data_IF_036000728393
#
_entry.id   IF_036000728393
#
_cell.length_a   1.000
_cell.length_b   1.000
_cell.length_c   1.000
_cell.angle_alpha   90.00
_cell.angle_beta   90.00
_cell.angle_gamma   90.00
#
_symmetry.space_group_name_H-M   'P 1'
#
loop_
_entity.id
_entity.type
_entity.pdbx_description
1 polymer ?
#
# COMPACT_ATOMS: atom_id res chain seq x y z
N UNK A 1 131.12 28.46 -27.64
CA UNK A 1 130.52 28.42 -28.57
C UNK A 1 129.09 28.47 -28.04
N UNK A 2 128.10 29.01 -28.91
CA UNK A 2 126.37 28.52 -28.65
C UNK A 2 125.87 28.19 -27.42
N UNK A 3 125.20 28.58 -26.72
CA UNK A 3 123.63 29.37 -26.82
C UNK A 3 122.63 27.88 -26.05
N UNK A 4 121.48 28.23 -25.56
CA UNK A 4 120.39 27.76 -25.65
C UNK A 4 119.91 26.89 -24.50
N UNK A 5 118.77 26.86 -23.68
CA UNK A 5 117.42 27.55 -23.34
C UNK A 5 116.88 26.61 -22.64
N UNK A 6 115.35 27.27 -22.13
CA UNK A 6 113.96 27.32 -21.59
C UNK A 6 113.89 25.94 -20.01
N UNK A 7 113.43 26.76 -19.26
CA UNK A 7 112.10 27.47 -19.14
C UNK A 7 111.09 26.21 -18.85
N UNK A 8 110.55 26.49 -17.64
CA UNK A 8 109.53 25.47 -16.58
C UNK A 8 108.50 26.18 -16.01
N UNK A 9 106.84 25.59 -16.65
CA UNK A 9 106.69 25.96 -15.48
C UNK A 9 104.85 26.29 -16.64
N UNK A 10 103.66 25.67 -16.09
CA UNK A 10 102.65 26.01 -15.74
C UNK A 10 101.49 25.54 -16.79
N UNK A 11 100.88 24.31 -16.88
CA UNK A 11 99.57 24.18 -17.76
C UNK A 11 98.49 22.96 -16.75
N UNK A 12 97.66 23.62 -15.71
CA UNK A 12 96.42 23.87 -16.48
C UNK A 12 95.41 23.00 -16.48
N UNK A 13 94.87 22.55 -15.11
CA UNK A 13 93.78 21.78 -14.79
C UNK A 13 92.37 22.21 -16.46
N UNK A 14 92.54 21.23 -17.09
CA UNK A 14 91.74 21.39 -18.53
C UNK A 14 91.07 20.21 -18.94
N UNK A 15 91.45 19.09 -18.06
CA UNK A 15 91.35 17.23 -18.12
C UNK A 15 89.97 16.90 -17.80
N UNK A 16 89.21 17.66 -17.27
CA UNK A 16 87.40 16.90 -16.71
C UNK A 16 86.22 17.93 -17.38
N UNK A 17 86.15 18.05 -18.62
CA UNK A 17 84.89 18.62 -19.40
C UNK A 17 84.82 18.27 -20.63
N UNK A 18 85.10 17.12 -20.77
CA UNK A 18 84.81 16.12 -22.25
C UNK A 18 83.61 14.90 -21.78
N UNK A 19 82.92 14.45 -20.74
CA UNK A 19 82.66 12.71 -20.23
C UNK A 19 81.27 13.23 -20.00
N UNK A 20 80.51 14.40 -19.65
CA UNK A 20 78.98 13.93 -19.45
C UNK A 20 77.83 14.91 -20.53
N UNK A 21 78.36 15.05 -21.78
CA UNK A 21 77.65 15.86 -22.72
C UNK A 21 76.93 14.51 -23.34
N UNK A 22 75.93 13.87 -23.06
CA UNK A 22 74.93 13.05 -23.71
C UNK A 22 74.15 12.20 -22.34
N UNK A 23 72.94 13.43 -22.33
CA UNK A 23 71.74 12.91 -21.32
C UNK A 23 70.69 13.20 -21.83
N UNK A 24 70.49 12.27 -22.69
CA UNK A 24 69.02 12.72 -23.42
C UNK A 24 67.58 12.58 -22.00
N UNK A 25 67.10 14.06 -22.35
CA UNK A 25 66.10 14.02 -20.85
C UNK A 25 65.82 13.01 -20.87
N UNK A 26 64.91 12.02 -20.11
CA UNK A 26 63.81 11.40 -19.95
C UNK A 26 62.29 11.95 -20.39
N UNK A 27 62.10 10.57 -21.37
CA UNK A 27 60.43 11.30 -22.45
C UNK A 27 59.54 11.62 -21.07
N UNK A 28 58.82 13.02 -21.11
CA UNK A 28 57.90 13.48 -20.38
C UNK A 28 56.62 12.19 -19.78
N UNK A 29 56.66 12.51 -19.10
CA UNK A 29 55.75 11.49 -18.44
C UNK A 29 54.54 11.26 -19.36
N UNK A 30 53.87 10.23 -19.68
CA UNK A 30 52.20 10.11 -20.29
C UNK A 30 52.00 10.84 -19.65
N UNK A 31 50.94 11.65 -20.42
CA UNK A 31 49.39 12.69 -20.01
C UNK A 31 48.49 11.64 -18.97
N UNK A 32 48.28 11.88 -17.51
CA UNK A 32 47.48 11.03 -16.84
C UNK A 32 46.28 11.23 -17.76
N UNK A 33 45.95 9.88 -17.85
CA UNK A 33 44.53 9.72 -18.37
C UNK A 33 43.34 10.34 -17.53
N UNK A 34 42.63 11.19 -18.30
CA UNK A 34 41.72 12.32 -17.86
C UNK A 34 40.65 11.41 -16.26
N UNK A 35 40.48 11.83 -15.67
CA UNK A 35 40.11 11.79 -14.40
C UNK A 35 38.41 10.74 -14.94
N UNK A 36 38.73 8.99 -14.63
CA UNK A 36 37.40 8.94 -15.08
C UNK A 36 35.95 9.86 -14.36
N UNK A 37 35.03 10.23 -15.49
CA UNK A 37 33.98 10.99 -14.88
C UNK A 37 33.05 9.70 -14.95
N UNK A 38 33.10 9.95 -13.47
CA UNK A 38 31.99 8.71 -12.87
C UNK A 38 30.88 9.62 -13.29
N UNK A 39 29.67 8.55 -14.11
CA UNK A 39 28.48 9.51 -14.11
C UNK A 39 27.99 9.45 -12.91
N UNK A 40 27.35 10.86 -12.80
CA UNK A 40 26.87 11.52 -11.19
C UNK A 40 25.53 10.97 -11.42
N UNK A 41 24.51 10.41 -11.99
CA UNK A 41 22.93 10.77 -12.69
C UNK A 41 22.81 9.91 -11.74
N UNK A 42 21.71 10.89 -10.91
CA UNK A 42 21.07 10.70 -9.63
C UNK A 42 19.79 9.74 -10.34
N UNK A 43 19.98 8.63 -9.46
CA UNK A 43 18.58 7.72 -9.84
C UNK A 43 17.00 8.87 -9.88
N UNK A 44 16.30 8.31 -10.79
CA UNK A 44 14.93 8.70 -11.02
C UNK A 44 13.79 8.00 -10.05
N UNK A 45 12.67 8.40 -9.60
CA UNK A 45 11.33 7.53 -9.36
C UNK A 45 10.75 6.49 -10.41
N UNK A 46 10.54 5.56 -10.58
CA UNK A 46 10.12 4.38 -11.43
C UNK A 46 8.44 5.28 -12.08
N UNK A 47 8.26 5.48 -13.03
CA UNK A 47 6.51 6.35 -13.78
C UNK A 47 6.35 7.54 -13.56
N UNK A 48 7.68 8.12 -13.06
CA UNK A 48 7.34 9.53 -12.87
C UNK A 48 7.02 9.37 -11.23
N UNK A 49 6.52 8.82 -10.82
CA UNK A 49 6.15 9.19 -8.98
C UNK A 49 6.76 9.70 -8.11
N UNK A 50 6.09 10.48 -7.37
CA UNK A 50 6.72 11.52 -6.45
C UNK A 50 8.19 10.58 -5.72
N UNK A 51 8.75 12.24 -5.59
CA UNK A 51 10.16 11.75 -4.72
C UNK A 51 9.86 11.84 -3.12
N UNK A 52 10.23 10.65 -2.44
CA UNK A 52 9.84 10.37 -1.52
C UNK A 52 8.14 9.70 -0.45
N UNK A 53 7.72 9.24 -2.08
CA UNK A 53 6.30 8.53 -1.80
C UNK A 53 6.44 7.48 -0.46
N UNK A 54 5.25 7.14 0.34
CA UNK A 54 5.68 6.18 1.48
C UNK A 54 5.10 4.91 0.92
N UNK A 55 5.54 3.65 0.89
CA UNK A 55 5.44 2.62 0.19
C UNK A 55 4.84 1.72 1.32
N UNK A 56 3.80 0.94 1.21
CA UNK A 56 3.39 0.04 2.30
C UNK A 56 4.69 -0.81 2.49
N UNK A 57 3.97 -1.74 3.97
CA UNK A 57 5.00 -2.71 4.72
C UNK A 57 4.73 -4.00 3.79
N UNK A 58 5.65 -4.74 4.07
CA UNK A 58 5.85 -6.02 3.07
C UNK A 58 5.33 -6.92 4.82
N UNK A 59 4.31 -8.39 4.10
CA UNK A 59 3.88 -9.05 5.07
C UNK A 59 4.96 -10.51 5.19
N UNK A 60 4.98 -10.98 6.22
CA UNK A 60 5.61 -12.80 6.44
C UNK A 60 6.04 -12.91 4.62
N UNK A 61 5.03 -13.26 3.82
CA UNK A 61 4.95 -13.70 2.76
C UNK A 61 6.03 -12.84 1.27
N UNK A 62 6.51 -11.62 1.68
CA UNK A 62 7.12 -10.85 1.65
C UNK A 62 6.24 -9.65 0.35
N UNK A 63 4.87 -9.98 0.73
CA UNK A 63 4.17 -9.36 -0.46
C UNK A 63 3.66 -7.63 -0.02
N UNK A 64 3.40 -6.55 -0.70
CA UNK A 64 2.99 -5.26 0.20
C UNK A 64 1.69 -5.61 0.30
N UNK A 65 1.73 -4.90 1.86
CA UNK A 65 0.48 -4.71 2.54
C UNK A 65 -0.61 -4.25 1.73
N UNK A 66 -1.91 -4.57 1.02
CA UNK A 66 -2.62 -3.84 0.24
C UNK A 66 -4.35 -3.72 1.75
N UNK A 67 -4.74 -3.18 1.16
CA UNK A 67 -6.18 -3.13 1.68
C UNK A 67 -7.21 -4.31 1.30
N UNK A 68 -6.52 -5.14 0.04
CA UNK A 68 -7.15 -5.99 -0.02
C UNK A 68 -6.94 -7.58 0.64
N UNK A 69 -5.83 -7.54 1.86
CA UNK A 69 -5.56 -8.96 2.73
C UNK A 69 -6.25 -9.27 3.32
N UNK A 70 -6.15 -11.05 2.96
CA UNK A 70 -7.37 -11.46 3.83
C UNK A 70 -8.89 -11.10 3.37
N UNK A 71 -9.10 -11.29 2.13
CA UNK A 71 -10.46 -10.61 2.00
C UNK A 71 -11.38 -11.72 1.67
N UNK A 72 -12.57 -11.58 1.95
CA UNK A 72 -13.60 -13.12 1.56
C UNK A 72 -14.01 -13.03 0.23
N UNK A 73 -14.02 -13.85 -0.53
CA UNK A 73 -14.81 -13.95 -1.58
C UNK A 73 -16.08 -12.75 -2.10
N UNK A 74 -16.69 -12.72 -1.14
CA UNK A 74 -17.67 -11.95 -1.32
C UNK A 74 -16.84 -10.30 -1.42
N UNK A 75 -16.32 -9.68 -0.85
CA UNK A 75 -15.38 -8.56 -0.73
C UNK A 75 -14.30 -8.47 -1.51
N UNK A 76 -13.61 -9.56 -2.29
CA UNK A 76 -13.14 -9.99 -3.19
C UNK A 76 -13.79 -9.27 -4.75
N UNK A 77 -15.05 -10.35 -4.82
CA UNK A 77 -15.67 -9.62 -5.82
C UNK A 77 -15.75 -7.78 -5.38
N UNK A 78 -16.69 -7.10 -4.52
CA UNK A 78 -16.60 -6.15 -4.43
C UNK A 78 -15.53 -5.10 -5.11
N UNK A 79 -14.22 -5.78 -4.30
CA UNK A 79 -13.37 -4.83 -4.94
C UNK A 79 -12.80 -5.00 -5.96
N UNK A 80 -13.09 -5.79 -6.94
CA UNK A 80 -12.97 -6.34 -8.45
C UNK A 80 -13.74 -5.30 -9.00
N UNK A 81 -15.03 -4.95 -8.47
CA UNK A 81 -15.93 -3.82 -8.98
C UNK A 81 -14.99 -3.03 -9.11
N UNK A 82 -14.67 -2.42 -7.70
CA UNK A 82 -14.03 -0.89 -7.10
C UNK A 82 -12.92 -0.90 -8.34
N UNK A 83 -12.21 -1.97 -8.67
CA UNK A 83 -10.98 -1.88 -9.68
C UNK A 83 -11.40 -1.28 -11.07
N UNK A 84 -12.15 -2.09 -11.37
CA UNK A 84 -12.99 -1.71 -12.52
C UNK A 84 -14.00 -0.42 -13.11
N UNK A 85 -14.55 -0.36 -12.20
CA UNK A 85 -14.48 1.77 -11.99
C UNK A 85 -13.79 2.39 -11.96
N UNK A 86 -12.46 2.24 -11.08
CA UNK A 86 -11.41 3.05 -11.60
C UNK A 86 -10.73 2.90 -12.87
N UNK A 87 -10.76 1.71 -13.08
CA UNK A 87 -10.15 2.14 -14.89
C UNK A 87 -11.29 2.30 -15.92
N UNK A 88 -12.35 1.88 -15.84
CA UNK A 88 -13.34 2.74 -16.39
C UNK A 88 -13.64 4.43 -16.70
N UNK A 89 -12.86 4.78 -15.34
CA UNK A 89 -12.98 6.62 -15.21
C UNK A 89 -11.46 6.82 -15.77
N UNK A 90 -9.88 6.21 -15.28
CA UNK A 90 -8.97 6.35 -15.77
C UNK A 90 -8.44 6.30 -16.98
N UNK A 91 -8.88 5.23 -17.74
CA UNK A 91 -8.31 4.04 -18.29
C UNK A 91 -8.30 4.91 -19.98
N UNK A 92 -9.51 6.34 -19.93
CA UNK A 92 -9.90 6.29 -21.29
C UNK A 92 -8.84 6.84 -22.50
N UNK A 93 -7.36 7.33 -21.68
CA UNK A 93 -6.22 7.97 -22.98
C UNK A 93 -5.98 6.40 -23.28
N UNK A 94 -6.13 5.72 -22.86
CA UNK A 94 -5.47 4.61 -23.70
C UNK A 94 -7.02 3.63 -24.70
N UNK A 95 -7.62 4.44 -24.43
CA UNK A 95 -9.25 3.55 -25.00
C UNK A 95 -10.32 3.11 -24.29
N UNK A 96 -11.54 3.16 -24.73
CA UNK A 96 -12.75 3.40 -24.15
C UNK A 96 -13.20 2.13 -23.86
N UNK A 97 -12.39 0.76 -24.14
CA UNK A 97 -12.46 -0.34 -23.71
C UNK A 97 -12.87 -1.03 -22.38
N UNK A 98 -12.04 -0.53 -21.03
CA UNK A 98 -12.83 -0.53 -19.78
C UNK A 98 -13.56 0.18 -19.47
N UNK A 99 -14.46 1.05 -19.97
CA UNK A 99 -15.15 2.15 -19.59
C UNK A 99 -16.45 1.30 -20.08
N UNK A 100 -16.22 0.67 -21.75
CA UNK A 100 -17.56 -0.18 -22.34
C UNK A 100 -17.77 -1.81 -21.23
N UNK A 101 -17.21 -2.24 -20.90
CA UNK A 101 -16.69 -3.49 -20.45
C UNK A 101 -17.11 -2.99 -18.84
N UNK A 102 -16.95 -2.26 -18.61
CA UNK A 102 -17.32 -1.94 -16.94
C UNK A 102 -19.08 -1.75 -17.21
N UNK A 103 -19.77 -1.02 -17.90
CA UNK A 103 -20.86 -1.08 -18.21
C UNK A 103 -21.60 -2.26 -18.64
N UNK A 104 -20.71 -2.87 -19.63
CA UNK A 104 -21.87 -4.28 -20.09
C UNK A 104 -21.79 -5.41 -18.50
N UNK A 105 -20.53 -5.48 -17.79
CA UNK A 105 -20.34 -6.05 -16.34
C UNK A 105 -21.35 -5.67 -15.26
N UNK A 106 -21.79 -4.21 -15.51
CA UNK A 106 -22.91 -3.88 -14.84
C UNK A 106 -24.14 -4.35 -14.42
N UNK A 107 -24.72 -4.48 -16.60
CA UNK A 107 -25.98 -4.87 -16.68
C UNK A 107 -26.20 -6.66 -17.07
N UNK A 108 -24.74 -7.13 -17.32
CA UNK A 108 -24.98 -8.49 -17.10
C UNK A 108 -24.74 -9.10 -15.60
N UNK A 109 -23.77 -8.52 -14.61
CA UNK A 109 -24.13 -8.84 -13.29
C UNK A 109 -24.59 -8.58 -12.34
N UNK A 110 -25.27 -7.23 -12.62
CA UNK A 110 -25.84 -6.53 -12.16
C UNK A 110 -26.53 -7.25 -10.11
N UNK A 111 -27.17 -8.10 -10.45
CA UNK A 111 -27.81 -9.07 -9.11
C UNK A 111 -27.06 -9.75 -8.21
N UNK A 112 -25.69 -10.23 -9.19
CA UNK A 112 -24.24 -10.84 -8.00
C UNK A 112 -23.69 -9.98 -7.39
N UNK A 113 -23.32 -8.89 -8.61
CA UNK A 113 -22.20 -7.33 -7.30
C UNK A 113 -23.39 -6.97 -6.31
N UNK A 114 -24.39 -6.54 -6.57
CA UNK A 114 -25.62 -5.99 -5.09
C UNK A 114 -25.89 -7.24 -4.64
N UNK A 115 -25.53 -8.53 -4.50
CA UNK A 115 -25.85 -9.79 -3.24
C UNK A 115 -24.51 -9.63 -2.63
N UNK A 116 -23.39 -9.43 -3.80
CA UNK A 116 -21.69 -9.45 -3.15
C UNK A 116 -22.07 -8.01 -2.29
N UNK A 117 -22.08 -6.72 -3.03
CA UNK A 117 -22.13 -5.84 -1.68
C UNK A 117 -23.16 -5.72 -0.59
N UNK A 118 -24.42 -6.37 -0.35
CA UNK A 118 -25.00 -6.35 0.22
C UNK A 118 -25.07 -7.75 1.87
N UNK A 119 -23.71 -8.44 1.05
CA UNK A 119 -23.14 -9.19 2.04
C UNK A 119 -21.64 -8.60 2.58
N UNK A 120 -20.91 -7.44 1.94
CA UNK A 120 -20.04 -6.70 2.72
C UNK A 120 -20.62 -5.89 3.68
N UNK A 121 -21.91 -5.43 3.35
CA UNK A 121 -22.51 -3.88 4.60
C UNK A 121 -22.92 -5.34 5.87
N UNK A 122 -23.37 -6.16 5.94
CA UNK A 122 -23.35 -7.23 6.36
C UNK A 122 -22.35 -7.66 7.38
N UNK A 123 -21.17 -7.75 6.89
CA UNK A 123 -19.95 -8.15 7.41
C UNK A 123 -19.44 -6.84 8.60
N UNK A 124 -19.57 -5.66 7.82
CA UNK A 124 -19.42 -4.95 8.80
C UNK A 124 -20.36 -4.35 9.43
N UNK A 125 -21.49 -4.75 9.93
CA UNK A 125 -22.43 -4.77 10.25
C UNK A 125 -22.26 -5.26 11.45
N UNK A 126 -22.08 -6.66 11.67
CA UNK A 126 -22.01 -7.27 12.38
C UNK A 126 -20.09 -7.67 13.21
N UNK A 127 -19.88 -6.79 12.50
CA UNK A 127 -18.24 -6.61 13.18
C UNK A 127 -18.21 -5.04 13.83
N UNK A 128 -18.63 -4.47 13.66
CA UNK A 128 -19.08 -3.14 13.85
C UNK A 128 -19.79 -1.87 14.72
N UNK A 129 -20.73 -3.13 14.57
CA UNK A 129 -22.02 -2.09 14.97
C UNK A 129 -22.61 -1.27 14.20
N UNK A 130 -22.75 0.13 14.92
CA UNK A 130 -23.07 1.45 15.09
C UNK A 130 -21.97 2.22 14.07
N UNK A 131 -20.49 1.68 13.88
CA UNK A 131 -19.47 2.14 13.72
C UNK A 131 -19.43 1.21 12.22
N UNK A 132 -20.13 0.46 11.59
CA UNK A 132 -20.34 -0.25 10.40
C UNK A 132 -20.04 0.62 9.13
N UNK A 133 -20.68 1.56 9.15
CA UNK A 133 -21.03 2.49 8.07
C UNK A 133 -19.47 3.37 7.48
N UNK A 134 -19.17 4.19 8.81
CA UNK A 134 -17.58 4.87 9.44
C UNK A 134 -16.46 3.84 8.37
N UNK A 135 -16.72 2.55 9.14
CA UNK A 135 -15.66 1.85 9.10
C UNK A 135 -15.68 1.11 7.47
N UNK A 136 -16.23 1.33 6.64
CA UNK A 136 -16.60 0.50 5.35
C UNK A 136 -16.23 1.87 4.75
N UNK A 137 -17.19 3.05 4.91
CA UNK A 137 -16.49 4.13 3.90
C UNK A 137 -15.04 4.55 4.12
N UNK A 138 -14.38 4.09 4.91
CA UNK A 138 -12.72 4.72 5.25
C UNK A 138 -11.82 3.45 4.39
N UNK A 139 -12.45 1.62 4.45
CA UNK A 139 -11.83 0.83 3.92
C UNK A 139 -12.16 1.21 1.87
N UNK A 140 -13.40 1.72 2.06
CA UNK A 140 -13.98 1.83 0.12
C UNK A 140 -12.65 2.70 0.09
N UNK A 141 -12.90 3.92 0.66
CA UNK A 141 -11.32 5.19 0.19
C UNK A 141 -10.26 4.43 0.09
N UNK A 142 -9.48 3.93 0.78
CA UNK A 142 -8.54 3.23 0.90
C UNK A 142 -8.12 2.25 0.04
N UNK A 143 -8.82 1.71 -0.71
CA UNK A 143 -8.98 0.55 -1.84
C UNK A 143 -9.13 1.11 -3.30
N UNK A 144 -9.89 2.64 -2.98
CA UNK A 144 -10.18 3.26 -4.30
C UNK A 144 -8.81 4.44 -4.62
N UNK A 145 -8.16 4.90 -3.27
CA UNK A 145 -7.26 5.52 -3.70
C UNK A 145 -5.65 4.47 -4.07
N UNK A 146 -5.88 3.26 -3.40
CA UNK A 146 -4.78 2.27 -4.14
C UNK A 146 -5.36 2.14 -6.04
N UNK A 147 -6.35 1.82 -6.17
CA UNK A 147 -6.34 1.48 -7.79
C UNK A 147 -6.04 2.68 -8.29
N UNK A 148 -6.28 3.97 -7.74
CA UNK A 148 -6.61 5.23 -8.44
C UNK A 148 -4.87 5.29 -8.44
N UNK A 149 -3.79 5.07 -7.86
CA UNK A 149 -2.26 5.21 -7.64
C UNK A 149 -2.00 6.01 -9.30
N UNK A 150 -1.62 6.77 -9.35
CA UNK A 150 -1.15 7.54 -10.89
C UNK A 150 0.03 7.11 -11.68
N UNK A 151 1.16 7.12 -10.87
CA UNK A 151 1.99 6.18 -12.04
C UNK A 151 1.78 4.93 -11.87
N UNK A 152 0.89 4.15 -11.93
CA UNK A 152 0.86 2.63 -11.73
C UNK A 152 -0.59 2.39 -12.95
N UNK A 153 -1.06 3.48 -13.01
CA UNK A 153 -2.44 3.49 -13.86
C UNK A 153 -2.00 2.97 -15.31
N UNK A 154 -0.98 3.50 -16.10
CA UNK A 154 -0.20 2.70 -17.53
C UNK A 154 0.01 1.15 -17.39
N UNK A 155 0.55 0.54 -16.46
CA UNK A 155 0.61 -0.55 -16.28
C UNK A 155 -1.21 -1.67 -15.44
N UNK A 156 -1.85 -0.57 -15.11
CA UNK A 156 -2.99 -1.22 -14.45
C UNK A 156 -4.12 -1.28 -15.55
N UNK A 157 -4.26 -0.27 -16.62
CA UNK A 157 -5.27 -0.38 -17.54
C UNK A 157 -5.50 -1.41 -18.59
N UNK A 158 -4.05 -2.19 -19.12
CA UNK A 158 -4.47 -3.54 -19.64
C UNK A 158 -5.12 -4.35 -18.92
N UNK A 159 -4.30 -4.95 -17.66
CA UNK A 159 -4.62 -5.56 -16.80
C UNK A 159 -6.69 -5.65 -16.66
N UNK A 160 -6.62 -4.67 -16.34
CA UNK A 160 -8.08 -4.19 -15.92
C UNK A 160 -9.05 -4.09 -17.56
N UNK A 161 -8.56 -4.38 -18.31
CA UNK A 161 -9.52 -5.06 -19.51
C UNK A 161 -9.33 -6.11 -19.40
N UNK A 162 -8.54 -6.93 -19.65
CA UNK A 162 -8.24 -8.10 -19.16
C UNK A 162 -8.75 -9.30 -18.25
N UNK A 163 -8.99 -8.24 -17.39
CA UNK A 163 -10.09 -8.95 -16.44
C UNK A 163 -10.96 -8.72 -16.36
N UNK A 164 -11.46 -7.30 -17.03
CA UNK A 164 -12.73 -7.05 -17.54
C UNK A 164 -13.70 -8.15 -18.46
N UNK A 165 -12.97 -8.54 -19.43
CA UNK A 165 -13.09 -9.51 -20.33
C UNK A 165 -13.20 -10.84 -19.89
N UNK A 166 -12.72 -11.07 -18.61
CA UNK A 166 -12.62 -12.71 -17.52
C UNK A 166 -13.99 -12.76 -17.35
N UNK A 167 -14.61 -11.60 -16.87
CA UNK A 167 -15.51 -11.46 -16.12
C UNK A 167 -16.84 -11.56 -16.88
N UNK A 168 -16.62 -10.97 -18.03
CA UNK A 168 -17.81 -10.94 -18.55
C UNK A 168 -17.96 -12.11 -19.71
N UNK A 169 -17.22 -12.78 -19.84
CA UNK A 169 -17.54 -14.32 -19.86
C UNK A 169 -17.70 -15.37 -19.20
N UNK A 170 -17.45 -15.08 -17.74
CA UNK A 170 -17.64 -15.57 -16.42
C UNK A 170 -19.36 -15.85 -16.32
N UNK A 171 -20.12 -17.12 -16.13
CA UNK A 171 -21.46 -16.85 -15.56
C UNK A 171 -21.55 -16.39 -14.19
N UNK A 172 -22.64 -15.78 -13.83
CA UNK A 172 -22.99 -15.40 -12.37
C UNK A 172 -22.97 -16.26 -11.49
N UNK A 173 -22.69 -16.98 -11.72
CA UNK A 173 -22.82 -17.80 -10.20
C UNK A 173 -21.39 -18.64 -10.29
N UNK A 174 -20.08 -18.26 -10.96
CA UNK A 174 -18.97 -18.59 -10.98
C UNK A 174 -18.31 -17.46 -9.88
N UNK A 175 -18.64 -15.96 -10.06
CA UNK A 175 -17.91 -14.96 -10.25
C UNK A 175 -17.27 -15.05 -8.60
N UNK A 176 -18.03 -15.44 -7.58
CA UNK A 176 -17.67 -15.57 -6.11
C UNK A 176 -16.09 -16.21 -5.91
N UNK A 177 -16.18 -17.79 -6.60
CA UNK A 177 -15.16 -18.20 -6.65
C UNK A 177 -13.89 -17.70 -7.25
N UNK A 178 -14.29 -17.08 -8.43
CA UNK A 178 -12.90 -16.41 -9.22
C UNK A 178 -12.46 -15.46 -8.57
N UNK A 179 -13.68 -14.05 -7.93
CA UNK A 179 -13.16 -12.89 -7.42
C UNK A 179 -11.34 -13.36 -6.62
N UNK A 180 -11.31 -13.80 -6.13
CA UNK A 180 -9.99 -13.45 -5.75
C UNK A 180 -9.02 -13.60 -6.33
N UNK A 181 -8.74 -14.51 -7.32
CA UNK A 181 -7.98 -15.10 -8.26
C UNK A 181 -8.12 -13.54 -9.53
N UNK A 182 -8.64 -12.77 -9.58
CA UNK A 182 -8.84 -11.77 -10.15
C UNK A 182 -8.42 -10.07 -9.71
N UNK A 183 -8.32 -10.72 -8.37
CA UNK A 183 -8.08 -9.28 -7.58
C UNK A 183 -7.09 -8.89 -7.58
N UNK A 184 -6.27 -10.65 -7.56
CA UNK A 184 -4.42 -10.67 -7.21
C UNK A 184 -3.92 -10.35 -8.46
N UNK A 185 -4.42 -10.65 -9.66
CA UNK A 185 -4.03 -10.09 -11.13
C UNK A 185 -4.28 -8.41 -11.02
N UNK A 186 -5.35 -8.12 -10.68
CA UNK A 186 -5.67 -6.85 -10.96
C UNK A 186 -4.81 -5.74 -9.49
N UNK A 187 -3.80 -6.65 -8.48
CA UNK A 187 -3.13 -5.71 -7.91
C UNK A 187 -1.53 -6.01 -8.27
N UNK A 188 -1.53 -6.31 -9.29
CA UNK A 188 -0.03 -7.15 -9.33
C UNK A 188 0.80 -5.90 -10.26
N UNK A 189 0.16 -5.17 -10.67
CA UNK A 189 1.08 -3.96 -11.35
C UNK A 189 1.29 -2.86 -9.98
N UNK A 190 0.62 -3.35 -8.71
CA UNK A 190 1.15 -2.30 -7.89
C UNK A 190 2.00 -2.81 -7.02
N UNK A 191 1.91 -4.19 -7.12
CA UNK A 191 3.02 -4.96 -6.30
C UNK A 191 4.40 -4.45 -7.10
N UNK A 192 4.22 -4.85 -8.30
CA UNK A 192 5.36 -4.58 -8.95
C UNK A 192 6.11 -2.93 -9.11
N UNK A 193 5.27 -2.12 -8.93
CA UNK A 193 5.46 -1.05 -8.78
C UNK A 193 5.91 -0.47 -7.68
N UNK A 194 5.19 -0.74 -6.60
CA UNK A 194 6.24 -0.91 -5.07
C UNK A 194 7.25 -1.76 -4.96
N UNK A 195 8.04 -2.64 -5.66
CA UNK A 195 9.23 -2.97 -5.56
C UNK A 195 10.16 -2.36 -6.96
N UNK A 196 9.87 -1.34 -7.47
CA UNK A 196 10.63 -0.77 -8.81
C UNK A 196 10.68 0.39 -7.42
N UNK A 197 9.85 0.72 -6.85
CA UNK A 197 10.18 2.13 -6.04
C UNK A 197 11.13 1.42 -4.83
N UNK A 198 11.10 0.22 -4.39
CA UNK A 198 12.18 0.16 -2.93
C UNK A 198 13.16 -0.20 -3.44
N UNK A 199 13.68 -0.32 -4.50
CA UNK A 199 15.00 -0.55 -5.55
C UNK A 199 15.33 0.63 -6.10
N UNK A 200 14.29 1.34 -6.44
CA UNK A 200 14.48 3.18 -6.38
C UNK A 200 15.40 3.73 -5.02
N UNK A 201 14.72 3.65 -4.07
CA UNK A 201 15.20 4.33 -2.87
C UNK A 201 16.63 3.73 -2.53
N UNK A 202 16.95 2.36 -2.68
CA UNK A 202 18.61 1.45 -2.59
C UNK A 202 19.14 2.41 -2.85
N UNK A 203 18.52 2.28 -4.32
CA UNK A 203 19.70 3.27 -5.51
C UNK A 203 20.09 4.43 -4.89
N UNK A 204 19.24 5.16 -4.46
CA UNK A 204 19.42 6.45 -4.12
C UNK A 204 20.14 6.59 -3.10
N UNK A 205 19.60 5.58 -2.00
CA UNK A 205 20.39 5.51 -0.90
C UNK A 205 22.40 4.98 -1.26
N UNK A 206 22.77 4.53 -1.76
CA UNK A 206 24.05 3.81 -2.56
C UNK A 206 24.67 5.43 -3.28
N UNK A 207 23.51 6.14 -4.45
CA UNK A 207 24.09 7.11 -4.59
C UNK A 207 24.55 8.18 -3.80
N UNK A 208 23.77 8.31 -2.78
CA UNK A 208 23.57 9.35 -1.65
C UNK A 208 25.15 9.45 -0.86
N UNK A 209 25.78 7.84 -0.75
CA UNK A 209 26.13 7.38 0.01
C UNK A 209 27.80 7.74 -0.55
N UNK A 210 27.94 7.72 -2.04
CA UNK A 210 29.33 7.69 -3.00
C UNK A 210 29.47 9.07 -3.59
N UNK A 211 28.62 9.94 -3.35
CA UNK A 211 28.34 11.29 -3.70
C UNK A 211 28.22 12.30 -2.63
N UNK A 212 28.27 11.92 -1.17
CA UNK A 212 28.65 12.69 -0.55
C UNK A 212 27.36 14.48 -0.60
N UNK A 213 26.49 14.79 -0.97
CA UNK A 213 26.04 15.44 -0.88
C UNK A 213 25.49 16.03 -0.10
N UNK A 214 25.41 17.43 0.52
CA UNK A 214 24.13 18.22 1.62
C UNK A 214 22.96 18.34 0.87
N UNK A 215 22.43 16.66 1.42
CA UNK A 215 21.35 16.25 1.11
C UNK A 215 20.64 16.99 2.23
N UNK A 216 19.76 17.87 2.68
CA UNK A 216 18.75 17.72 3.30
C UNK A 216 17.68 16.94 3.10
N UNK A 217 17.86 15.59 4.09
CA UNK A 217 17.17 14.37 3.99
C UNK A 217 15.96 14.81 4.96
N UNK A 218 15.04 15.17 4.36
CA UNK A 218 13.43 15.11 5.23
C UNK A 218 12.97 13.75 5.06
N UNK A 219 13.50 12.99 5.91
CA UNK A 219 12.80 11.63 6.30
C UNK A 219 11.42 11.80 6.54
N UNK A 220 10.60 11.94 6.00
CA UNK A 220 9.27 11.43 6.25
C UNK A 220 9.20 10.21 7.62
N UNK A 221 8.64 10.92 8.63
CA UNK A 221 9.11 9.66 10.13
C UNK A 221 7.89 9.17 10.40
N UNK A 222 7.13 8.89 8.96
CA UNK A 222 5.70 8.32 9.56
C UNK A 222 5.41 6.97 8.68
N UNK A 223 5.93 5.96 9.06
CA UNK A 223 5.39 4.63 8.31
C UNK A 223 3.52 4.76 8.13
N UNK A 224 3.53 4.58 7.00
CA UNK A 224 1.51 4.24 6.54
C UNK A 224 1.43 3.64 7.82
N UNK A 225 0.77 4.07 8.34
CA UNK A 225 -0.62 2.46 9.36
C UNK A 225 -0.93 1.97 8.29
N UNK A 226 -0.90 0.44 8.60
CA UNK A 226 -1.30 -0.54 7.74
C UNK A 226 -2.63 -0.34 7.18
N UNK A 227 -3.17 -0.40 6.42
CA UNK A 227 -4.41 -0.22 4.90
C UNK A 227 -5.19 -0.95 6.33
N UNK A 228 -5.93 -0.53 6.45
CA UNK A 228 -7.52 -1.14 7.53
C UNK A 228 -7.81 -2.76 6.97
N UNK A 229 -7.48 -4.16 7.85
CA UNK A 229 -8.15 -4.80 7.20
C UNK A 229 -9.97 -5.05 7.21
N UNK A 230 -10.39 -5.95 5.91
CA UNK A 230 -12.11 -6.03 6.02
C UNK A 230 -12.16 -6.94 7.15
N UNK A 231 -13.16 -7.08 7.20
CA UNK A 231 -13.93 -7.83 8.35
C UNK A 231 -14.24 -9.30 7.37
N UNK A 232 -13.68 -10.46 8.66
CA UNK A 232 -14.41 -11.77 7.89
C UNK A 232 -15.96 -11.86 7.15
N UNK A 233 -16.34 -12.86 6.96
CA UNK A 233 -17.34 -13.73 6.49
C UNK A 233 -18.42 -13.62 7.73
N UNK A 234 -19.53 -12.56 7.90
CA UNK A 234 -20.68 -12.90 9.00
C UNK A 234 -21.54 -13.69 8.08
N UNK A 235 -22.78 -14.58 9.12
CA UNK A 235 -23.21 -15.46 8.87
C UNK A 235 -24.24 -14.95 7.95
N UNK A 236 -25.58 -15.71 7.15
CA UNK A 236 -26.14 -14.93 6.42
C UNK A 236 -27.37 -14.86 7.18
N UNK A 237 -28.13 -14.20 7.11
CA UNK A 237 -29.61 -14.21 8.11
C UNK A 237 -30.13 -14.75 7.98
N UNK A 238 -31.18 -15.29 9.34
CA UNK A 238 -31.24 -16.39 9.85
C UNK A 238 -30.48 -17.61 10.02
N UNK A 239 -29.13 -17.63 9.59
CA UNK A 239 -28.64 -18.67 10.49
C UNK A 239 -28.23 -18.79 12.15
N UNK A 240 -28.41 -20.17 12.48
CA UNK A 240 -28.27 -20.27 13.79
C UNK A 240 -27.09 -21.24 13.78
N UNK A 241 -26.32 -20.98 14.56
CA UNK A 241 -25.25 -21.96 14.94
C UNK A 241 -25.77 -23.51 15.56
N UNK A 242 -25.43 -24.61 14.64
CA UNK A 242 -25.86 -25.92 14.84
C UNK A 242 -24.50 -26.60 16.32
N UNK A 243 -24.80 -25.80 17.24
CA UNK A 243 -23.89 -26.10 18.17
C UNK A 243 -24.28 -27.71 18.80
N UNK A 244 -25.37 -28.36 18.16
CA UNK A 244 -25.75 -29.88 19.00
C UNK A 244 -24.57 -30.92 18.12
N UNK A 245 -24.06 -30.30 16.81
CA UNK A 245 -22.77 -31.52 16.21
C UNK A 245 -21.84 -32.00 16.96
N UNK A 246 -20.80 -31.00 17.83
CA UNK A 246 -19.75 -31.07 18.59
C UNK A 246 -19.89 -31.48 20.07
N UNK A 247 -20.60 -31.11 20.90
CA UNK A 247 -21.15 -32.01 21.80
C UNK A 247 -21.87 -33.61 21.94
N UNK A 248 -22.44 -33.81 20.80
CA UNK A 248 -23.17 -35.07 20.48
C UNK A 248 -22.54 -35.93 19.96
N UNK A 249 -21.65 -35.59 19.17
CA UNK A 249 -20.32 -36.34 18.72
C UNK A 249 -19.42 -37.09 19.88
N UNK A 250 -19.49 -36.52 20.83
CA UNK A 250 -18.39 -36.66 22.08
C UNK A 250 -19.12 -37.44 23.07
N UNK A 251 -20.82 -37.54 23.43
CA UNK A 251 -21.13 -38.53 23.92
C UNK A 251 -21.19 -39.44 24.09
N UNK A 252 -21.05 -40.00 25.25
CA UNK A 252 -20.38 -41.54 25.63
C UNK A 252 -21.83 -42.06 25.25
N UNK A 253 -22.06 -43.89 24.67
CA UNK A 253 -22.74 -44.27 24.50
C UNK A 253 -23.69 -44.65 25.64
N UNK A 254 -24.87 -44.69 26.30
CA UNK A 254 -25.70 -44.54 27.24
C UNK A 254 -25.51 -46.11 27.60
N UNK A 255 -24.74 -46.21 28.82
CA UNK A 255 -24.68 -47.74 29.67
C UNK A 255 -25.43 -47.93 30.13
N UNK A 256 -26.08 -49.20 29.88
CA UNK A 256 -27.17 -50.11 30.74
C UNK A 256 -26.53 -50.39 32.02
N UNK A 257 -27.21 -49.46 33.29
CA UNK A 257 -27.73 -50.12 34.78
C UNK A 257 -27.74 -49.57 35.91
N UNK A 258 -29.02 -49.77 36.86
CA UNK A 258 -29.62 -49.20 37.33
C UNK A 258 -28.86 -48.88 39.06
N UNK A 259 -28.38 -48.06 39.40
CA UNK A 259 -27.99 -47.83 40.84
C UNK A 259 -28.34 -46.08 41.48
N UNK A 260 -28.80 -46.72 42.70
CA UNK A 260 -30.02 -45.30 43.49
C UNK A 260 -29.24 -44.46 43.70
N UNK A 261 -29.52 -43.15 43.99
CA UNK A 261 -29.76 -41.72 44.13
C UNK A 261 -29.11 -42.01 45.61
N UNK A 262 -27.76 -40.66 46.32
CA UNK A 262 -28.72 -39.66 46.75
C UNK A 262 -28.28 -37.99 46.32
N UNK A 263 -29.37 -37.19 46.50
CA UNK A 263 -29.38 -35.53 46.39
C UNK A 263 -28.31 -35.81 47.81
N UNK A 264 -26.94 -34.60 46.94
CA UNK A 264 -27.14 -33.65 48.22
C UNK A 264 -26.46 -32.61 47.76
N UNK A 265 -27.01 -31.63 48.07
CA UNK A 265 -26.75 -30.16 47.97
C UNK A 265 -25.57 -30.18 48.34
N UNK A 266 -24.50 -29.48 48.34
CA UNK A 266 -22.71 -29.55 48.86
C UNK A 266 -22.64 -27.76 48.69
N UNK A 267 -23.63 -27.31 49.80
CA UNK A 267 -22.96 -25.87 50.60
C UNK A 267 -21.31 -25.41 50.30
N UNK A 268 -21.32 -24.71 49.66
CA UNK A 268 -19.82 -24.42 49.65
C UNK A 268 -19.55 -23.57 50.96
N UNK A 269 -19.29 -23.89 51.76
CA UNK A 269 -18.38 -23.22 52.94
C UNK A 269 -17.45 -22.26 52.75
N UNK A 270 -17.55 -20.91 53.33
CA UNK A 270 -16.83 -20.09 53.12
C UNK A 270 -14.92 -20.14 54.10
N UNK A 271 -14.00 -19.96 53.68
CA UNK A 271 -12.58 -19.50 54.11
C UNK A 271 -13.03 -18.45 55.54
N UNK A 272 -12.36 -18.37 56.49
CA UNK A 272 -12.25 -17.75 57.27
C UNK A 272 -10.95 -16.37 57.65
N UNK A 273 -11.76 -15.13 57.50
CA UNK A 273 -10.61 -14.47 58.80
C UNK A 273 -8.84 -13.75 58.15
N UNK A 274 -8.82 -12.90 57.64
CA UNK A 274 -8.33 -11.63 58.29
C UNK A 274 -8.31 -9.92 58.07
N UNK A 275 -9.40 -9.47 59.18
CA UNK A 275 -9.69 -8.53 59.94
C UNK A 275 -9.13 -7.32 58.97
N UNK A 276 -10.36 -6.04 59.35
CA UNK A 276 -10.05 -5.04 59.81
C UNK A 276 -11.15 -4.01 58.77
N UNK A 277 -11.86 -2.81 59.76
CA UNK A 277 -12.34 -1.62 59.13
C UNK A 277 -13.93 -1.64 58.43
N UNK A 278 -14.86 -1.70 59.30
CA UNK A 278 -15.72 -1.41 59.64
C UNK A 278 -16.26 0.39 58.91
N UNK A 279 -16.93 0.82 57.83
CA UNK A 279 -18.01 1.34 57.99
C UNK A 279 -18.81 1.64 56.71
N UNK A 280 -20.00 2.43 56.61
CA UNK A 280 -21.54 1.41 55.93
C UNK A 280 -21.97 2.12 54.99
N UNK A 281 -23.32 1.54 54.44
CA UNK A 281 -23.86 1.73 52.96
C UNK A 281 -24.78 3.48 53.68
N UNK A 282 -24.16 4.38 52.59
CA UNK A 282 -25.28 5.23 52.06
C UNK A 282 -24.93 6.02 50.65
N UNK A 283 -25.40 5.32 49.68
CA UNK A 283 -24.76 6.08 48.20
C UNK A 283 -25.85 7.65 48.43
N UNK A 284 -25.26 8.62 48.56
CA UNK A 284 -26.21 10.30 48.57
C UNK A 284 -25.84 10.52 47.43
N UNK A 285 -26.47 11.38 46.08
CA UNK A 285 -26.26 11.66 45.17
C UNK A 285 -25.29 12.83 45.16
N UNK A 286 -25.19 13.70 44.87
CA UNK A 286 -24.53 14.86 44.35
C UNK A 286 -23.36 15.19 43.33
N UNK A 287 -23.41 16.04 42.36
CA UNK A 287 -22.79 16.48 41.31
C UNK A 287 -21.32 17.07 41.48
N UNK A 288 -20.06 17.15 40.47
CA UNK A 288 -19.22 17.81 40.17
C UNK A 288 -19.45 18.97 39.03
N UNK A 289 -19.09 19.88 39.22
CA UNK A 289 -19.07 21.05 37.99
C UNK A 289 -18.39 21.33 36.60
N UNK A 290 -18.74 21.83 35.49
CA UNK A 290 -18.57 21.91 33.81
C UNK A 290 -17.04 22.51 33.79
N UNK A 291 -15.86 21.73 32.88
CA UNK A 291 -14.65 22.79 32.69
C UNK A 291 -14.74 22.19 31.49
N UNK A 292 -15.08 23.28 30.25
CA UNK A 292 -14.65 23.58 29.28
C UNK A 292 -13.98 22.65 27.95
N UNK A 293 -14.97 23.17 27.08
CA UNK A 293 -14.32 22.49 25.44
C UNK A 293 -13.78 23.65 25.10
N UNK A 294 -12.21 23.33 24.59
CA UNK A 294 -11.08 24.07 23.83
C UNK A 294 -11.17 23.40 22.55
N UNK A 295 -12.60 23.58 21.62
CA UNK A 295 -12.39 23.75 20.17
C UNK A 295 -11.17 24.51 19.39
N UNK A 296 -9.85 23.16 19.28
CA UNK A 296 -9.70 23.86 17.78
C UNK A 296 -10.41 23.71 16.51
N UNK A 297 -10.29 24.75 16.30
CA UNK A 297 -10.81 25.24 14.98
C UNK A 297 -9.46 24.50 13.92
N UNK A 298 -10.76 24.15 13.18
CA UNK A 298 -10.20 23.41 11.83
C UNK A 298 -10.45 24.99 10.57
N UNK A 299 -9.36 25.07 9.71
CA UNK A 299 -9.46 25.87 8.64
C UNK A 299 -10.71 25.86 7.54
N UNK A 300 -11.74 26.97 7.35
CA UNK A 300 -13.00 27.26 6.90
C UNK A 300 -12.76 26.12 5.51
N UNK A 301 -13.91 25.56 5.28
CA UNK A 301 -14.16 25.06 3.56
C UNK A 301 -14.51 25.79 3.00
N UNK A 302 -13.63 25.81 1.54
CA UNK A 302 -14.63 27.06 0.57
C UNK A 302 -15.61 26.35 0.52
N UNK A 303 -16.99 27.68 0.13
CA UNK A 303 -18.26 27.59 -0.16
C UNK A 303 -18.47 27.55 -1.65
N UNK A 304 -19.23 26.20 -1.24
CA UNK A 304 -19.80 26.09 -2.75
C UNK A 304 -21.05 26.53 -3.04
N UNK A 305 -21.79 27.66 -4.19
CA UNK A 305 -23.27 27.96 -3.21
C UNK A 305 -23.70 26.68 -4.27
N UNK A 306 -25.28 26.34 -3.90
CA UNK A 306 -25.92 25.45 -3.89
C UNK A 306 -26.64 26.33 -5.19
N UNK A 307 -27.53 25.81 -6.03
CA UNK A 307 -28.60 26.34 -7.36
C UNK A 307 -29.44 25.18 -6.52
N UNK A 308 -30.69 25.88 -6.37
CA UNK A 308 -32.09 25.56 -7.15
C UNK A 308 -32.73 24.38 -7.30
N UNK A 309 -33.50 23.58 -6.61
CA UNK A 309 -34.25 22.35 -7.40
C UNK A 309 -34.94 22.61 -8.72
N UNK A 310 -34.32 22.60 -9.59
CA UNK A 310 -34.60 22.56 -11.21
C UNK A 310 -33.95 21.39 -11.84
N UNK A 311 -34.69 20.55 -12.41
CA UNK A 311 -34.20 18.98 -12.90
C UNK A 311 -33.82 19.73 -14.60
N UNK A 312 -32.71 18.83 -14.90
CA UNK A 312 -31.58 19.29 -16.17
C UNK A 312 -32.94 18.49 -17.04
N UNK A 313 -33.64 19.23 -18.10
CA UNK A 313 -34.18 18.96 -19.24
C UNK A 313 -33.47 18.66 -19.87
N UNK A 314 -32.98 17.36 -21.00
CA UNK A 314 -32.26 17.61 -21.76
C UNK A 314 -33.03 18.32 -23.25
N UNK A 315 -32.36 19.43 -23.83
CA UNK A 315 -32.97 19.70 -24.90
C UNK A 315 -32.18 18.80 -25.98
N UNK A 316 -32.53 18.15 -26.73
CA UNK A 316 -31.88 17.67 -27.93
C UNK A 316 -31.83 18.47 -29.00
N UNK A 317 -30.64 18.66 -29.38
CA UNK A 317 -30.09 20.10 -30.54
C UNK A 317 -30.40 18.81 -31.95
N UNK A 318 -31.02 19.59 -32.66
CA UNK A 318 -31.05 19.09 -34.34
C UNK A 318 -29.74 18.75 -35.22
N UNK A 319 -30.01 17.43 -35.77
CA UNK A 319 -28.67 17.09 -36.45
C UNK A 319 -28.76 18.08 -38.15
N UNK A 320 -27.67 19.01 -37.96
CA UNK A 320 -27.73 19.35 -39.42
C UNK A 320 -27.95 18.89 -40.58
N UNK A 321 -28.46 19.20 -41.38
CA UNK A 321 -28.72 18.16 -42.91
C UNK A 321 -27.27 17.78 -43.64
N UNK A 322 -26.75 16.53 -43.66
CA UNK A 322 -25.78 16.29 -44.42
C UNK A 322 -26.29 16.53 -46.05
N UNK A 323 -25.92 17.44 -46.83
CA UNK A 323 -26.24 17.81 -48.14
C UNK A 323 -25.44 17.15 -48.53
N UNK A 324 -26.30 16.70 -50.23
CA UNK A 324 -25.87 16.04 -51.15
C UNK A 324 -24.88 16.84 -51.78
#
# INVERSE_FOLDING_TARGET
>A
MFVSRRLAGRISLVSLAVLAACSTPPPPPPPTPPPVVVPTVRPVPPDNAAEGMAIPTKDEEGKYLTANRGVTSNTALWHVRMALNVAALNCDKYGATARNQYNQILAVHGPTLKAANSAVERNYKVAYGNAAIGSRERLNTVVYNFFALPPVIKHFCPVAVTVGAKLLSTPSSQLLLMAPQWLAELEKPFQEFYAAYEDYLRRLAEWQSRFGATVTVIVSPTPLPPPPKPPGEAPPPGWQPSYSSTLEATAPPPGDTAGAAPSSSATVQPLPGATGMSVPSTATVQPLPPSASDALVGPPAPSSPTPDDGAPRLEVQPIPPQGD
#
